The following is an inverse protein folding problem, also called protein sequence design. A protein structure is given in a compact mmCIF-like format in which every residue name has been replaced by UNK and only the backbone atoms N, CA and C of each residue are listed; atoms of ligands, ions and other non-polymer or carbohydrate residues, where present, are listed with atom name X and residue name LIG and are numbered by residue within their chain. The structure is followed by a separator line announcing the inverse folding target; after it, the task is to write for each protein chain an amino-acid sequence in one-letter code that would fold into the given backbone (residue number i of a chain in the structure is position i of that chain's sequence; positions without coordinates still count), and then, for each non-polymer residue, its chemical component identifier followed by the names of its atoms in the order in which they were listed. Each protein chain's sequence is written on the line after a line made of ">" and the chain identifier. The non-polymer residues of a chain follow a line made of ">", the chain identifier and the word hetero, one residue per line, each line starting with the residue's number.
data_IF_800923853973
#
_entry.id   IF_800923853973
#
_cell.length_a   1.000
_cell.length_b   1.000
_cell.length_c   1.000
_cell.angle_alpha   90.00
_cell.angle_beta   90.00
_cell.angle_gamma   90.00
#
_symmetry.space_group_name_H-M   'P 1'
#
loop_
_entity.id
_entity.type
_entity.pdbx_description
1 polymer ?
#
# COMPACT_ATOMS: atom_id res chain seq x y z
N UNK A 1 3.78 6.78 -3.61
CA UNK A 1 4.09 8.16 -5.02
C UNK A 1 5.47 7.93 -5.65
N UNK A 2 6.62 7.38 -5.63
CA UNK A 2 8.04 7.15 -6.38
C UNK A 2 7.35 5.86 -7.36
N UNK A 3 6.49 4.97 -6.61
CA UNK A 3 6.42 3.36 -7.46
C UNK A 3 5.53 3.66 -8.84
N UNK A 4 4.52 4.40 -8.77
CA UNK A 4 3.43 4.89 -9.30
C UNK A 4 4.04 5.42 -10.78
N UNK A 5 4.81 6.70 -10.83
CA UNK A 5 5.09 7.84 -11.41
C UNK A 5 6.50 6.67 -12.68
N UNK A 6 7.11 6.01 -11.55
CA UNK A 6 8.00 5.80 -12.85
C UNK A 6 7.52 4.40 -13.31
N UNK A 7 6.34 3.80 -13.00
CA UNK A 7 5.92 2.23 -13.24
C UNK A 7 4.97 3.42 -14.63
N UNK A 8 4.47 4.38 -14.74
CA UNK A 8 3.69 5.44 -15.84
C UNK A 8 4.69 5.35 -16.86
N UNK A 9 5.68 5.82 -16.47
CA UNK A 9 6.87 6.13 -17.58
C UNK A 9 7.07 4.92 -18.05
N UNK A 10 7.69 4.27 -17.72
CA UNK A 10 8.09 3.00 -17.62
C UNK A 10 6.84 2.45 -19.32
N UNK A 11 5.71 2.67 -19.30
CA UNK A 11 4.74 1.99 -19.99
C UNK A 11 4.04 2.77 -20.72
N UNK A 12 4.81 3.99 -21.11
CA UNK A 12 3.97 5.24 -21.56
C UNK A 12 4.58 4.48 -23.32
N UNK A 13 5.85 3.90 -23.43
CA UNK A 13 6.34 3.64 -24.60
C UNK A 13 5.78 2.13 -25.31
N UNK A 14 5.48 1.40 -23.81
CA UNK A 14 4.11 0.02 -24.45
C UNK A 14 3.32 0.39 -25.23
N UNK A 15 2.25 1.46 -24.55
CA UNK A 15 1.25 2.18 -25.16
C UNK A 15 1.22 2.64 -26.75
N UNK A 16 2.25 3.17 -26.74
CA UNK A 16 2.70 3.82 -28.29
C UNK A 16 3.29 3.02 -29.01
N UNK A 17 3.90 1.86 -28.28
CA UNK A 17 4.25 0.93 -29.75
C UNK A 17 3.39 0.67 -30.66
N UNK A 18 3.80 0.44 -31.76
CA UNK A 18 3.33 0.10 -32.89
C UNK A 18 4.05 -0.89 -33.63
N UNK A 19 3.69 -1.98 -34.63
CA UNK A 19 4.23 -3.18 -35.01
C UNK A 19 4.03 -4.16 -34.73
N UNK A 20 4.19 -6.05 -34.83
CA UNK A 20 4.50 -7.04 -34.61
C UNK A 20 3.97 -7.48 -32.70
N UNK A 21 2.79 -7.78 -32.59
CA UNK A 21 2.06 -7.97 -31.36
C UNK A 21 1.89 -6.07 -30.55
N UNK A 22 1.79 -5.39 -31.08
CA UNK A 22 1.56 -4.21 -30.43
C UNK A 22 0.27 -4.09 -29.93
N UNK A 23 -1.14 -4.78 -30.07
CA UNK A 23 -1.71 -4.90 -29.08
C UNK A 23 -1.97 -5.85 -28.08
N UNK A 24 -0.82 -6.47 -28.05
CA UNK A 24 -0.59 -7.10 -26.79
C UNK A 24 -0.04 -6.38 -25.88
N UNK A 25 0.83 -5.63 -26.65
CA UNK A 25 1.68 -4.40 -25.52
C UNK A 25 0.59 -3.35 -25.07
N UNK A 26 -0.36 -3.03 -25.82
CA UNK A 26 -1.11 -2.19 -25.57
C UNK A 26 -2.23 -2.41 -24.46
N UNK A 27 -2.46 -3.88 -24.66
CA UNK A 27 -3.43 -4.07 -23.81
C UNK A 27 -2.77 -4.23 -21.92
N UNK A 28 -1.34 -4.83 -22.06
CA UNK A 28 -0.86 -4.75 -20.94
C UNK A 28 -0.96 -3.48 -20.53
N UNK A 29 -0.36 -2.45 -21.40
CA UNK A 29 0.00 -1.11 -20.38
C UNK A 29 -0.87 0.06 -20.06
N UNK A 30 -2.34 -0.11 -20.70
CA UNK A 30 -3.75 -0.24 -20.84
C UNK A 30 -4.11 -0.66 -19.24
N UNK A 31 -3.99 -2.03 -19.19
CA UNK A 31 -4.42 -2.72 -17.77
C UNK A 31 -3.44 -2.22 -16.40
N UNK A 32 -2.30 -2.61 -16.67
CA UNK A 32 -1.33 -2.10 -15.35
C UNK A 32 -1.63 -0.41 -15.13
N UNK A 33 -1.72 0.83 -16.12
CA UNK A 33 -1.91 2.19 -15.75
C UNK A 33 -3.07 2.37 -14.81
N UNK A 34 -4.18 1.44 -15.52
CA UNK A 34 -5.24 0.58 -14.38
C UNK A 34 -5.62 0.90 -13.65
N UNK A 35 -4.79 -0.27 -13.66
CA UNK A 35 -4.48 -0.92 -11.99
C UNK A 35 -4.05 -0.52 -10.88
N UNK A 36 -2.98 0.31 -11.35
CA UNK A 36 -1.81 1.48 -10.43
C UNK A 36 -2.58 2.56 -9.71
N UNK A 37 -3.88 3.42 -10.53
CA UNK A 37 -4.60 3.94 -10.48
C UNK A 37 -5.85 3.54 -9.29
N UNK A 38 -6.44 2.54 -9.76
CA UNK A 38 -7.41 1.75 -9.01
C UNK A 38 -6.57 1.39 -7.93
N UNK A 39 -5.10 0.88 -7.31
CA UNK A 39 -4.44 0.48 -6.46
C UNK A 39 -4.28 1.74 -5.47
N UNK A 40 -3.96 2.67 -5.92
CA UNK A 40 -3.48 4.15 -5.22
C UNK A 40 -4.82 4.68 -4.54
N UNK A 41 -6.24 4.57 -5.16
CA UNK A 41 -7.64 5.19 -4.82
C UNK A 41 -8.06 4.32 -3.85
N UNK A 42 -8.66 2.72 -4.37
CA UNK A 42 -9.11 1.80 -3.46
C UNK A 42 -8.74 1.24 -2.22
N UNK A 43 -6.91 0.34 -3.18
CA UNK A 43 -6.06 -0.26 -2.12
C UNK A 43 -5.75 0.61 -0.71
N UNK A 44 -5.62 2.26 -1.20
CA UNK A 44 -5.50 3.11 -0.01
C UNK A 44 -5.96 2.93 1.25
N UNK A 45 -7.04 2.85 0.72
CA UNK A 45 -8.68 3.05 1.90
C UNK A 45 -8.92 1.37 2.25
N UNK A 46 -8.55 0.57 0.91
CA UNK A 46 -9.38 -0.88 1.61
C UNK A 46 -8.01 -1.35 2.40
N UNK A 47 -7.00 -1.21 2.29
CA UNK A 47 -5.53 -1.84 3.30
C UNK A 47 -5.99 -1.53 4.70
N UNK A 48 -6.24 -0.11 5.02
CA UNK A 48 -6.42 0.04 6.94
C UNK A 48 -7.54 -0.33 6.72
N UNK A 49 -8.92 -0.41 6.37
CA UNK A 49 -10.02 -0.95 6.71
C UNK A 49 -10.36 -2.72 6.83
N UNK A 50 -9.27 -3.51 6.19
CA UNK A 50 -9.09 -4.87 6.11
C UNK A 50 -8.32 -4.68 7.34
N UNK A 51 -7.34 -4.08 7.81
CA UNK A 51 -6.66 -4.35 8.71
C UNK A 51 -7.02 -4.08 10.04
N UNK A 52 -8.17 -3.44 10.18
CA UNK A 52 -8.98 -2.76 11.35
C UNK A 52 -9.81 -3.56 11.69
N UNK A 53 -10.26 -4.66 10.65
CA UNK A 53 -11.40 -5.90 10.67
C UNK A 53 -10.31 -6.92 11.22
N UNK A 54 -9.42 -7.33 10.58
CA UNK A 54 -8.70 -8.66 10.75
C UNK A 54 -7.89 -8.35 12.07
N UNK A 55 -8.11 -7.19 12.45
CA UNK A 55 -7.28 -6.86 14.24
C UNK A 55 -8.35 -7.04 15.02
N UNK A 56 -9.92 -6.15 14.50
CA UNK A 56 -10.96 -6.96 15.40
C UNK A 56 -11.38 -8.17 15.78
N UNK A 57 -11.09 -8.93 14.81
CA UNK A 57 -11.46 -10.58 14.54
C UNK A 57 -10.17 -10.94 15.35
N UNK A 58 -9.00 -10.78 14.88
CA UNK A 58 -7.90 -11.80 15.42
C UNK A 58 -7.65 -11.37 17.10
N UNK A 59 -8.48 -10.25 18.00
CA UNK A 59 -8.29 -10.79 19.39
C UNK A 59 -7.17 -9.59 19.81
N UNK A 60 -6.65 -9.44 19.11
CA UNK A 60 -4.78 -8.23 19.48
C UNK A 60 -5.78 -7.58 20.89
N UNK A 61 -5.06 -8.08 22.30
CA UNK A 61 -5.13 -7.71 23.51
C UNK A 61 -4.27 -6.69 23.65
N UNK A 62 -4.76 -4.92 23.61
CA UNK A 62 -4.35 -3.98 23.93
C UNK A 62 -3.26 -4.16 24.66
N UNK A 63 -1.66 -3.97 24.06
CA UNK A 63 -0.16 -3.60 24.70
C UNK A 63 -0.45 -2.68 25.67
N UNK A 64 -0.63 -2.42 26.56
CA UNK A 64 -1.12 -1.92 27.71
C UNK A 64 0.12 -0.29 27.81
N UNK A 65 0.27 0.30 27.47
CA UNK A 65 1.15 1.14 27.55
C UNK A 65 0.97 1.85 28.94
N UNK A 66 0.17 1.67 29.82
CA UNK A 66 0.39 2.00 31.21
C UNK A 66 1.61 0.78 32.14
N UNK A 67 2.09 0.07 31.28
CA UNK A 67 3.34 -0.14 32.20
C UNK A 67 4.67 0.16 31.94
N UNK A 68 4.64 1.16 30.99
CA UNK A 68 6.26 2.08 30.67
C UNK A 68 6.45 3.02 31.71
N UNK A 69 5.57 3.53 32.21
CA UNK A 69 5.54 4.79 32.58
C UNK A 69 5.08 4.57 34.12
N UNK A 70 5.14 3.20 34.75
CA UNK A 70 5.36 2.83 36.04
C UNK A 70 6.98 2.75 36.61
N UNK A 71 7.96 2.13 35.64
CA UNK A 71 9.08 1.75 35.62
C UNK A 71 9.93 3.14 35.78
N UNK A 72 9.98 4.54 35.01
CA UNK A 72 10.46 5.71 35.20
C UNK A 72 10.69 6.31 36.38
N UNK A 73 9.09 5.89 36.58
CA UNK A 73 8.72 6.99 37.93
C UNK A 73 9.78 6.34 39.49
N UNK A 74 10.11 4.60 39.38
CA UNK A 74 10.89 4.24 40.44
C UNK A 74 11.93 4.67 40.51
N UNK A 75 13.20 4.90 39.33
CA UNK A 75 14.32 5.26 38.97
C UNK A 75 14.93 7.08 39.74
N UNK A 76 14.06 7.68 40.15
CA UNK A 76 14.27 8.93 40.51
C UNK A 76 14.43 9.17 41.71
N UNK A 77 14.34 8.49 42.78
CA UNK A 77 14.03 7.89 44.17
C UNK A 77 15.16 7.42 44.64
N UNK A 78 16.41 7.30 44.26
CA UNK A 78 17.37 6.60 44.45
C UNK A 78 18.54 7.36 44.30
#
# INVERSE_FOLDING_TARGET
>A
MMTALAFIVGCVPLWTASGAGAIARQIIGTTVIGGMVAETFIGRFFVPAIFYVVEKFSGAKQVSTTQFRSAEASGEAD
#
